data_IF_490546424857
#
_entry.id   IF_490546424857
#
_cell.length_a   1.000
_cell.length_b   1.000
_cell.length_c   1.000
_cell.angle_alpha   90.00
_cell.angle_beta   90.00
_cell.angle_gamma   90.00
#
_symmetry.space_group_name_H-M   'P 1'
#
loop_
_entity.id
_entity.type
_entity.pdbx_description
1 polymer ?
#
# COMPACT_ATOMS: atom_id res chain seq x y z
N UNK A 1 14.70 -26.20 7.71
CA UNK A 1 14.44 -25.52 6.31
C UNK A 1 15.67 -24.79 6.89
N UNK A 2 16.13 -23.85 6.09
CA UNK A 2 17.39 -22.56 6.69
C UNK A 2 16.71 -21.46 7.04
N UNK A 3 15.36 -21.14 6.49
CA UNK A 3 14.46 -20.26 7.39
C UNK A 3 14.20 -20.12 8.58
N UNK A 4 14.10 -21.55 9.19
CA UNK A 4 13.72 -22.44 10.56
C UNK A 4 14.97 -22.18 11.26
N UNK A 5 16.17 -22.35 11.19
CA UNK A 5 17.63 -22.29 11.77
C UNK A 5 17.53 -20.78 12.01
N UNK A 6 17.32 -19.79 10.69
CA UNK A 6 17.46 -18.66 11.54
C UNK A 6 16.51 -18.04 12.38
N UNK A 7 15.25 -18.84 12.06
CA UNK A 7 13.95 -18.19 13.38
C UNK A 7 14.83 -18.88 14.36
N UNK A 8 14.97 -19.78 14.77
CA UNK A 8 15.87 -20.41 16.52
C UNK A 8 16.74 -19.76 16.52
N UNK A 9 17.74 -19.43 15.84
CA UNK A 9 18.64 -18.63 16.22
C UNK A 9 18.19 -17.35 16.50
N UNK A 10 17.78 -16.07 15.75
CA UNK A 10 17.38 -15.17 16.15
C UNK A 10 16.32 -15.23 17.93
N UNK A 11 15.46 -15.88 17.33
CA UNK A 11 14.83 -16.18 18.73
C UNK A 11 15.53 -16.55 20.36
N UNK A 12 16.62 -17.51 19.90
CA UNK A 12 17.61 -17.56 21.20
C UNK A 12 18.38 -16.26 21.55
N UNK A 13 18.74 -15.53 20.43
CA UNK A 13 19.48 -14.06 20.92
C UNK A 13 18.68 -13.20 21.14
N UNK A 14 17.28 -13.35 21.29
CA UNK A 14 16.38 -11.99 21.92
C UNK A 14 15.96 -12.65 22.84
N UNK A 15 15.59 -14.11 23.06
CA UNK A 15 15.28 -14.58 24.57
C UNK A 15 16.72 -14.19 25.42
N UNK A 16 18.03 -14.25 24.94
CA UNK A 16 19.12 -13.99 26.26
C UNK A 16 19.07 -12.77 26.58
N UNK A 17 18.53 -11.48 25.39
CA UNK A 17 19.11 -10.29 25.50
C UNK A 17 17.39 -9.70 26.22
N UNK A 18 16.39 -10.10 26.63
CA UNK A 18 15.28 -9.75 27.04
C UNK A 18 14.91 -10.23 28.33
N UNK A 19 13.95 -9.71 29.21
CA UNK A 19 13.34 -10.04 30.57
C UNK A 19 12.17 -11.09 29.91
N UNK A 20 12.01 -11.74 29.02
CA UNK A 20 10.80 -12.64 28.74
C UNK A 20 11.02 -13.69 29.52
N UNK A 21 10.01 -14.31 30.32
CA UNK A 21 9.57 -15.74 30.94
C UNK A 21 10.07 -17.17 30.28
N UNK A 22 10.77 -17.83 30.83
CA UNK A 22 11.19 -18.93 30.24
C UNK A 22 9.95 -19.28 30.16
N UNK A 23 9.83 -19.88 28.12
CA UNK A 23 8.90 -20.52 28.00
C UNK A 23 7.78 -20.04 27.06
N UNK A 24 8.07 -18.23 26.89
CA UNK A 24 7.41 -17.45 26.37
C UNK A 24 8.22 -17.48 24.78
N UNK A 25 7.61 -16.93 23.49
CA UNK A 25 7.58 -17.22 21.99
C UNK A 25 8.14 -15.85 22.23
N UNK A 26 9.39 -15.55 21.68
CA UNK A 26 10.29 -14.62 21.29
C UNK A 26 9.87 -14.12 19.87
N UNK A 27 9.15 -15.14 19.62
CA UNK A 27 9.00 -14.70 17.90
C UNK A 27 7.86 -15.62 17.77
N UNK A 28 7.68 -14.92 16.22
CA UNK A 28 6.09 -15.86 15.57
C UNK A 28 6.54 -16.24 14.30
N UNK A 29 7.15 -17.58 13.63
CA UNK A 29 7.00 -17.64 11.95
C UNK A 29 5.88 -18.83 11.67
N UNK A 30 5.08 -17.75 10.49
CA UNK A 30 4.08 -19.09 9.85
C UNK A 30 4.79 -20.73 9.40
N UNK A 31 4.83 -21.49 10.00
CA UNK A 31 5.14 -22.74 9.11
C UNK A 31 4.25 -23.83 8.63
N UNK A 32 2.82 -23.45 8.62
CA UNK A 32 2.13 -24.47 8.46
C UNK A 32 0.48 -23.76 8.02
N UNK A 33 0.14 -23.11 8.27
CA UNK A 33 -0.88 -22.26 7.97
C UNK A 33 -1.96 -22.23 6.86
N UNK A 34 -1.79 -23.29 6.38
CA UNK A 34 -2.19 -23.24 5.26
C UNK A 34 -3.58 -24.05 4.66
N UNK A 35 -4.10 -24.90 5.54
CA UNK A 35 -4.72 -25.91 5.70
C UNK A 35 -6.22 -26.55 6.42
N UNK A 36 -6.43 -25.54 7.44
CA UNK A 36 -7.13 -25.57 8.24
C UNK A 36 -8.21 -24.21 9.06
N UNK A 37 -9.15 -24.14 9.76
CA UNK A 37 -10.05 -22.82 10.38
C UNK A 37 -9.43 -22.65 11.09
N UNK A 38 -9.42 -21.44 11.17
CA UNK A 38 -8.56 -20.20 12.12
C UNK A 38 -7.27 -19.36 11.83
N UNK A 39 -7.24 -20.10 10.56
CA UNK A 39 -5.62 -19.84 10.36
C UNK A 39 -5.65 -17.66 10.02
N UNK A 40 -6.43 -17.38 9.62
CA UNK A 40 -6.72 -15.80 9.32
C UNK A 40 -6.73 -14.98 11.18
N UNK A 41 -7.54 -15.86 11.60
CA UNK A 41 -7.82 -15.36 13.24
C UNK A 41 -6.24 -15.58 13.76
N UNK A 42 -5.71 -16.62 13.61
CA UNK A 42 -4.18 -16.66 14.52
C UNK A 42 -3.21 -15.73 13.98
N UNK A 43 -3.08 -15.48 12.95
CA UNK A 43 -2.35 -14.16 12.10
C UNK A 43 -2.57 -13.28 12.29
N UNK A 44 -3.79 -12.98 11.84
CA UNK A 44 -4.62 -11.17 12.39
C UNK A 44 -4.06 -10.98 13.34
N UNK A 45 -4.15 -12.04 15.11
CA UNK A 45 -3.82 -12.00 16.38
C UNK A 45 -2.25 -11.24 16.59
N UNK A 46 -1.89 -12.43 15.61
CA UNK A 46 0.07 -11.56 15.53
C UNK A 46 0.29 -10.88 14.91
N UNK A 47 -0.13 -10.24 14.21
CA UNK A 47 0.05 -9.27 13.57
C UNK A 47 -0.61 -7.70 14.42
N UNK A 48 -2.06 -8.34 14.78
CA UNK A 48 -2.23 -7.05 16.17
C UNK A 48 -1.20 -6.73 17.39
N UNK A 49 -0.30 -8.29 18.00
CA UNK A 49 0.12 -7.98 19.07
C UNK A 49 1.77 -7.81 18.70
N UNK A 50 2.22 -8.57 18.07
CA UNK A 50 3.81 -8.15 17.51
C UNK A 50 4.26 -6.58 17.81
N UNK A 51 5.33 -6.51 18.16
CA UNK A 51 6.54 -5.33 18.87
C UNK A 51 7.13 -5.09 17.61
N UNK A 52 7.90 -5.71 17.01
CA UNK A 52 8.84 -5.95 15.90
C UNK A 52 8.33 -7.03 15.08
N UNK A 53 8.09 -5.99 13.15
CA UNK A 53 8.11 -6.85 12.13
C UNK A 53 9.06 -7.36 11.18
N UNK A 54 9.44 -8.31 10.94
CA UNK A 54 11.35 -8.76 10.55
C UNK A 54 10.78 -9.59 8.86
N UNK A 55 10.35 -8.72 8.14
CA UNK A 55 10.14 -9.15 6.41
C UNK A 55 11.91 -9.67 6.37
N UNK A 56 11.88 -10.79 5.62
CA UNK A 56 12.84 -11.52 4.69
C UNK A 56 13.04 -11.13 3.17
N UNK A 57 13.85 -9.73 3.17
CA UNK A 57 14.10 -9.43 1.78
C UNK A 57 14.53 -10.32 0.89
N UNK A 58 13.90 -10.51 -0.15
CA UNK A 58 14.40 -11.76 -1.21
C UNK A 58 13.40 -11.32 -2.15
N UNK A 59 13.63 -11.52 -3.92
CA UNK A 59 13.00 -11.89 -4.75
C UNK A 59 11.00 -12.33 -4.43
N UNK A 60 11.36 -13.78 -4.28
CA UNK A 60 10.04 -14.58 -3.67
C UNK A 60 9.07 -13.80 -2.52
N UNK A 61 9.61 -13.21 -1.55
CA UNK A 61 9.18 -12.24 -0.29
C UNK A 61 8.27 -11.60 -1.53
N UNK A 62 9.11 -10.61 -2.25
CA UNK A 62 8.37 -9.17 -2.69
C UNK A 62 7.28 -9.49 -3.75
N UNK A 63 7.29 -11.06 -4.53
CA UNK A 63 6.50 -11.30 -5.23
C UNK A 63 4.98 -12.05 -4.44
N UNK A 64 5.18 -12.39 -3.17
CA UNK A 64 4.00 -12.84 -2.39
C UNK A 64 2.98 -11.89 -2.20
N UNK A 65 1.86 -12.44 -2.57
CA UNK A 65 0.84 -11.15 -1.87
C UNK A 65 0.89 -11.52 -0.81
N UNK A 66 0.97 -12.63 -0.07
CA UNK A 66 0.11 -12.95 1.38
C UNK A 66 1.46 -12.24 2.51
N UNK A 67 2.96 -12.61 1.72
CA UNK A 67 3.90 -11.35 2.73
C UNK A 67 3.39 -9.96 2.41
N UNK A 68 3.17 -9.32 1.37
CA UNK A 68 2.68 -7.75 1.04
C UNK A 68 1.23 -7.94 2.18
N UNK A 69 0.40 -8.77 2.67
CA UNK A 69 -0.50 -8.84 3.49
C UNK A 69 -0.17 -8.33 4.60
N UNK A 70 0.61 -9.36 5.03
CA UNK A 70 1.27 -9.00 6.22
C UNK A 70 2.53 -8.09 6.61
N UNK A 71 2.59 -7.68 5.64
CA UNK A 71 3.37 -5.94 6.05
C UNK A 71 2.40 -5.09 6.25
N UNK A 72 1.23 -4.88 5.23
CA UNK A 72 -0.33 -3.50 5.54
C UNK A 72 -0.43 -4.18 6.37
N UNK A 73 -0.54 -4.82 7.12
CA UNK A 73 -1.58 -5.35 8.42
C UNK A 73 -0.81 -4.82 9.45
N UNK A 74 0.54 -4.69 9.43
CA UNK A 74 1.51 -4.80 10.71
C UNK A 74 1.56 -2.94 10.23
N UNK A 75 2.02 -2.34 9.15
CA UNK A 75 2.30 -1.30 9.03
C UNK A 75 1.00 -0.28 9.26
N UNK A 76 -0.24 -0.56 9.19
CA UNK A 76 -1.70 -0.40 9.63
C UNK A 76 -1.57 0.10 10.76
N UNK A 77 -1.22 -0.30 11.79
CA UNK A 77 -0.91 -0.05 13.34
C UNK A 77 0.24 1.27 13.75
N UNK A 78 0.82 0.74 12.88
CA UNK A 78 2.28 2.00 13.02
C UNK A 78 1.72 3.18 12.46
N UNK A 79 0.99 3.54 11.39
CA UNK A 79 0.62 4.14 10.52
C UNK A 79 -1.11 5.27 11.85
N UNK A 80 -1.95 4.24 12.13
CA UNK A 80 -2.52 5.36 13.66
C UNK A 80 -1.85 5.24 14.40
N UNK A 81 -1.03 4.35 15.08
CA UNK A 81 -0.09 5.06 16.27
C UNK A 81 0.39 6.63 15.85
N UNK A 82 1.29 6.75 14.39
CA UNK A 82 1.15 8.22 14.30
C UNK A 82 0.15 8.98 14.53
N UNK A 83 -0.79 8.64 13.46
CA UNK A 83 -2.16 9.70 13.52
C UNK A 83 -2.79 9.73 15.05
N UNK A 84 -2.57 8.91 15.90
CA UNK A 84 -3.00 9.66 17.07
C UNK A 84 -2.11 10.33 17.90
N UNK A 85 -1.33 9.71 18.01
CA UNK A 85 0.15 10.33 19.17
C UNK A 85 0.98 11.14 18.63
N UNK A 86 1.55 11.28 16.98
CA UNK A 86 2.47 12.05 16.79
C UNK A 86 3.64 11.62 16.96
N UNK A 87 3.89 10.32 17.55
CA UNK A 87 4.78 9.65 17.79
C UNK A 87 5.31 8.60 16.64
N UNK A 88 7.19 8.49 16.42
CA UNK A 88 7.19 7.50 15.93
C UNK A 88 6.83 6.52 15.76
N UNK A 89 6.92 5.27 14.82
CA UNK A 89 6.17 4.26 14.78
C UNK A 89 6.88 3.17 13.77
N UNK A 90 8.31 3.28 14.16
CA UNK A 90 9.40 2.49 12.77
C UNK A 90 9.27 1.10 13.71
N UNK A 91 8.58 0.12 13.36
CA UNK A 91 8.39 -1.47 13.98
C UNK A 91 8.98 -2.22 12.89
N UNK A 92 9.91 -1.83 11.84
CA UNK A 92 10.13 -2.78 10.93
C UNK A 92 11.76 -2.88 10.87
N UNK A 93 12.10 -4.13 11.19
CA UNK A 93 13.44 -4.29 11.46
C UNK A 93 13.98 -5.52 9.82
N UNK A 94 13.80 -4.94 8.32
CA UNK A 94 13.99 -5.57 7.11
C UNK A 94 15.69 -6.74 7.38
N UNK A 95 15.24 -7.93 7.55
CA UNK A 95 16.16 -8.67 7.38
C UNK A 95 16.44 -9.30 5.74
N UNK A 96 17.99 -8.98 4.92
CA UNK A 96 18.29 -9.17 4.22
C UNK A 96 18.64 -10.45 3.82
N UNK A 97 17.39 -11.57 3.39
CA UNK A 97 17.50 -12.70 3.06
C UNK A 97 19.02 -13.49 1.50
N UNK A 98 18.35 -12.43 0.50
CA UNK A 98 18.96 -12.48 -0.22
C UNK A 98 19.17 -10.90 -0.83
N UNK A 99 20.20 -10.80 -1.71
CA UNK A 99 20.50 -9.24 -2.12
C UNK A 99 19.48 -9.02 -3.50
N UNK A 100 18.19 -7.43 -2.55
CA UNK A 100 17.48 -7.53 -3.88
C UNK A 100 17.65 -5.82 -4.69
N UNK A 101 18.10 -6.15 -5.50
CA UNK A 101 18.11 -4.66 -6.23
C UNK A 101 17.22 -3.35 -5.78
N UNK A 102 17.50 -2.13 -5.63
CA UNK A 102 16.37 -1.24 -5.15
C UNK A 102 15.51 -1.06 -6.20
N UNK A 103 15.41 -1.55 -7.49
CA UNK A 103 14.59 -1.93 -8.80
C UNK A 103 13.49 -2.57 -8.52
N UNK A 104 13.62 -3.48 -8.03
CA UNK A 104 12.85 -4.66 -7.74
C UNK A 104 12.06 -4.54 -6.44
N UNK A 105 12.43 -3.24 -5.63
CA UNK A 105 11.65 -2.90 -3.81
C UNK A 105 10.58 -2.22 -4.50
N UNK A 106 9.15 -3.00 -3.92
CA UNK A 106 8.28 -2.18 -3.54
C UNK A 106 8.14 -0.85 -3.12
N UNK A 107 7.11 0.23 -3.03
CA UNK A 107 7.77 1.39 -2.66
C UNK A 107 7.62 1.43 -1.31
N UNK A 108 6.66 0.75 -0.06
CA UNK A 108 6.82 0.68 1.33
C UNK A 108 8.38 -0.11 1.63
N UNK A 109 9.02 -0.94 1.11
CA UNK A 109 9.93 -1.55 1.07
C UNK A 109 11.38 -0.73 0.62
N UNK A 110 10.91 0.48 0.10
CA UNK A 110 12.28 1.47 -0.38
C UNK A 110 12.17 2.40 0.21
N UNK A 111 10.93 3.10 0.89
CA UNK A 111 10.76 3.88 1.83
C UNK A 111 11.62 3.71 3.59
N UNK A 112 11.66 2.43 3.63
CA UNK A 112 12.69 2.39 4.87
C UNK A 112 14.16 2.82 5.21
N UNK A 113 13.97 3.37 5.92
CA UNK A 113 15.42 3.85 6.41
C UNK A 113 16.21 2.68 7.26
N UNK A 114 16.77 1.95 6.31
CA UNK A 114 18.00 1.13 7.28
C UNK A 114 19.03 0.47 6.68
N UNK A 115 19.78 0.74 7.74
CA UNK A 115 21.55 0.22 6.98
C UNK A 115 21.57 -1.20 7.36
N UNK A 116 22.02 -1.59 6.05
CA UNK A 116 22.15 -3.21 6.39
C UNK A 116 23.66 -3.05 6.51
N UNK A 117 24.52 -2.20 6.19
CA UNK A 117 25.73 -2.44 6.78
C UNK A 117 26.26 -2.55 8.09
N UNK A 118 25.52 -2.02 8.63
CA UNK A 118 25.27 -2.64 10.19
C UNK A 118 25.58 -3.72 10.74
N UNK A 119 25.53 -4.90 10.03
CA UNK A 119 24.95 -5.83 9.73
C UNK A 119 26.57 -6.82 8.89
N UNK A 120 27.67 -6.30 8.80
CA UNK A 120 28.74 -6.68 8.24
C UNK A 120 28.62 -6.47 6.55
N UNK A 121 30.20 -6.85 6.05
CA UNK A 121 30.12 -6.18 4.46
C UNK A 121 29.05 -7.44 3.67
N UNK A 122 29.83 -8.97 4.08
CA UNK A 122 29.65 -9.74 3.74
C UNK A 122 28.18 -10.41 3.47
N UNK A 123 27.33 -9.78 4.98
CA UNK A 123 25.91 -9.70 4.55
C UNK A 123 25.07 -9.33 3.84
N UNK A 124 25.69 -8.03 3.52
CA UNK A 124 25.50 -7.26 2.31
C UNK A 124 25.49 -7.49 0.59
N UNK A 125 26.19 -7.69 0.77
CA UNK A 125 26.79 -8.72 -0.28
C UNK A 125 26.30 -10.00 -0.83
N UNK A 126 25.81 -11.10 -0.14
CA UNK A 126 25.80 -12.91 0.00
C UNK A 126 24.11 -12.97 0.38
N UNK A 127 23.90 -11.86 1.11
CA UNK A 127 22.36 -12.12 2.56
C UNK A 127 22.69 -13.05 3.50
N UNK A 128 21.91 -13.34 4.27
CA UNK A 128 21.58 -14.25 5.33
C UNK A 128 21.87 -15.73 4.34
N UNK A 129 21.35 -16.03 3.15
CA UNK A 129 21.03 -17.56 2.94
C UNK A 129 22.71 -17.88 2.17
N UNK A 130 23.31 -16.86 1.81
CA UNK A 130 24.71 -17.16 1.25
C UNK A 130 25.45 -17.47 2.90
N UNK A 131 24.93 -16.79 3.93
CA UNK A 131 25.86 -16.82 5.05
C UNK A 131 25.87 -18.30 5.67
N UNK A 132 24.27 -18.31 5.98
CA UNK A 132 24.43 -19.69 6.57
C UNK A 132 24.23 -20.70 5.79
N UNK A 133 24.50 -21.35 4.52
CA UNK A 133 24.49 -22.21 3.53
C UNK A 133 25.73 -22.89 3.55
N UNK A 134 26.42 -21.53 3.38
CA UNK A 134 28.06 -21.83 3.18
C UNK A 134 29.05 -22.03 4.53
N UNK A 135 29.14 -22.81 4.84
CA UNK A 135 30.43 -23.76 6.56
C UNK A 135 31.63 -22.41 6.58
N UNK A 136 32.21 -21.66 5.32
CA UNK A 136 32.91 -21.27 5.19
C UNK A 136 32.91 -19.38 5.99
N UNK A 137 31.49 -19.47 6.11
CA UNK A 137 30.59 -18.02 6.47
C UNK A 137 30.42 -17.84 7.76
N UNK A 138 30.41 -19.13 8.69
CA UNK A 138 29.59 -18.78 9.94
C UNK A 138 29.76 -18.50 11.19
N UNK A 139 31.13 -17.77 10.73
CA UNK A 139 31.35 -16.79 11.92
C UNK A 139 30.52 -15.56 11.37
N UNK A 140 30.71 -15.04 10.18
CA UNK A 140 29.63 -13.65 9.58
C UNK A 140 27.78 -14.10 9.69
N UNK A 141 27.93 -15.16 9.51
CA UNK A 141 26.45 -15.51 9.96
C UNK A 141 26.26 -15.16 11.30
N UNK A 142 26.84 -16.13 12.22
CA UNK A 142 26.43 -16.00 13.75
C UNK A 142 26.92 -14.27 14.51
N UNK A 143 27.69 -13.69 13.25
CA UNK A 143 27.40 -12.43 13.60
C UNK A 143 27.03 -11.81 12.88
N UNK A 144 26.32 -10.93 12.33
CA UNK A 144 24.42 -10.71 11.11
C UNK A 144 23.25 -11.41 11.80
N UNK A 145 23.42 -12.58 12.35
CA UNK A 145 22.35 -12.85 13.47
C UNK A 145 22.17 -12.43 14.83
N UNK A 146 23.38 -11.84 15.05
CA UNK A 146 23.45 -11.47 16.40
C UNK A 146 23.45 -10.15 16.99
N UNK A 147 23.56 -9.07 15.81
CA UNK A 147 23.43 -7.91 15.58
C UNK A 147 21.97 -7.92 15.32
N UNK A 148 21.16 -8.66 13.98
CA UNK A 148 19.96 -8.31 13.84
C UNK A 148 19.08 -8.55 15.24
N UNK A 149 19.56 -9.57 15.73
CA UNK A 149 18.72 -9.58 17.35
C UNK A 149 18.77 -8.35 18.23
N UNK A 150 20.37 -7.68 18.00
CA UNK A 150 20.10 -7.04 19.32
C UNK A 150 19.43 -5.58 18.31
N UNK A 151 19.10 -5.58 16.90
CA UNK A 151 18.38 -4.15 16.59
C UNK A 151 16.98 -4.49 16.56
N UNK A 152 16.66 -5.70 16.66
CA UNK A 152 14.67 -6.33 16.74
C UNK A 152 14.23 -5.48 18.22
N UNK A 153 15.48 -6.14 19.82
CA UNK A 153 15.27 -5.84 20.58
C UNK A 153 15.59 -4.38 21.44
N UNK A 154 16.28 -3.51 20.45
CA UNK A 154 16.55 -1.92 20.26
C UNK A 154 14.96 -1.31 20.12
N UNK A 155 14.48 -1.92 18.78
CA UNK A 155 13.35 -1.12 17.96
C UNK A 155 12.12 -1.49 19.25
N UNK A 156 12.02 -2.82 19.58
CA UNK A 156 10.93 -3.54 20.61
C UNK A 156 11.34 -2.42 21.65
N UNK A 157 12.02 -2.17 22.74
CA UNK A 157 12.32 -1.67 23.81
C UNK A 157 11.87 -0.01 23.27
N UNK A 158 12.38 0.69 22.35
CA UNK A 158 12.12 2.26 21.59
C UNK A 158 10.93 2.58 21.26
N UNK A 159 10.52 1.77 20.83
CA UNK A 159 9.25 2.14 19.60
C UNK A 159 8.06 0.85 20.39
N UNK A 160 7.20 1.99 20.94
CA UNK A 160 5.87 1.45 21.21
C UNK A 160 4.57 1.42 20.62
N UNK A 161 4.74 0.67 20.17
CA UNK A 161 3.74 0.44 18.93
C UNK A 161 2.64 -0.45 19.52
N UNK A 162 1.56 0.36 20.59
CA UNK A 162 0.14 -0.38 21.15
C UNK A 162 -0.24 -1.73 20.23
N UNK A 163 -0.91 -2.40 21.22
CA UNK A 163 -1.50 -3.43 20.25
C UNK A 163 -2.64 -2.92 19.50
N UNK A 164 -2.83 -3.64 17.98
CA UNK A 164 -4.05 -3.52 17.23
C UNK A 164 -5.00 -4.31 17.76
N UNK A 165 -6.09 -4.28 16.85
CA UNK A 165 -7.58 -4.75 16.63
C UNK A 165 -6.95 -6.22 15.89
N UNK A 166 -7.53 -7.74 15.98
CA UNK A 166 -6.98 -8.18 14.58
C UNK A 166 -7.93 -8.16 13.87
N UNK A 167 -7.07 -8.62 12.33
CA UNK A 167 -8.14 -7.84 11.27
C UNK A 167 -8.47 -9.46 10.51
N UNK A 168 -9.32 -9.26 10.06
CA UNK A 168 -9.44 -10.45 9.00
C UNK A 168 -8.80 -10.61 7.61
N UNK A 169 -7.51 -11.22 8.09
CA UNK A 169 -6.65 -11.45 6.88
C UNK A 169 -6.70 -11.55 5.64
N UNK A 170 -7.74 -12.02 5.77
CA UNK A 170 -8.37 -12.51 4.01
C UNK A 170 -9.06 -10.93 3.26
N UNK A 171 -9.02 -10.07 3.91
CA UNK A 171 -9.62 -9.05 3.32
C UNK A 171 -8.77 -7.56 3.45
N UNK A 172 -7.74 -8.18 3.87
CA UNK A 172 -6.12 -7.29 3.83
C UNK A 172 -5.75 -7.07 3.05
N UNK A 173 -5.59 -5.76 2.15
CA UNK A 173 -5.02 -5.70 0.77
C UNK A 173 -3.08 -6.37 1.07
N UNK A 174 -2.53 -6.36 -0.17
CA UNK A 174 -1.26 -6.36 -0.48
C UNK A 174 -0.93 -4.98 -0.34
N UNK A 175 0.49 -4.77 0.28
CA UNK A 175 1.44 -3.76 0.78
C UNK A 175 1.87 -3.64 -0.57
N UNK A 176 2.26 -4.93 -1.62
CA UNK A 176 3.00 -4.81 -2.71
C UNK A 176 2.58 -4.38 -4.16
N UNK A 177 1.43 -4.34 -3.89
CA UNK A 177 0.68 -3.87 -5.12
C UNK A 177 -0.56 -5.44 -5.67
N UNK A 178 -1.24 -5.45 -6.49
CA UNK A 178 -1.95 -6.32 -6.91
C UNK A 178 -0.98 -7.91 -7.78
N UNK A 179 -1.15 -8.81 -7.51
CA UNK A 179 -0.77 -9.82 -8.66
C UNK A 179 -0.06 -9.20 -9.49
N UNK A 180 0.77 -9.92 -10.24
CA UNK A 180 1.72 -9.73 -11.41
C UNK A 180 1.36 -8.19 -11.95
N UNK A 181 1.43 -7.08 -11.40
CA UNK A 181 1.99 -6.14 -11.57
C UNK A 181 3.51 -5.82 -11.14
N UNK A 182 4.09 -6.82 -10.71
CA UNK A 182 5.66 -7.10 -10.55
C UNK A 182 6.25 -6.16 -9.24
N UNK A 183 6.76 -6.63 -8.06
CA UNK A 183 7.92 -5.75 -7.27
C UNK A 183 8.34 -4.32 -8.12
N UNK A 184 7.42 -3.92 -8.47
CA UNK A 184 7.63 -2.32 -9.62
C UNK A 184 7.26 -1.01 -8.53
N UNK A 185 7.80 0.03 -9.60
CA UNK A 185 7.86 1.21 -9.06
C UNK A 185 6.68 1.63 -8.10
N UNK A 186 6.25 2.66 -6.95
CA UNK A 186 5.42 3.31 -6.61
C UNK A 186 4.55 3.73 -7.87
N UNK A 187 3.42 3.77 -8.26
CA UNK A 187 2.04 4.25 -9.13
C UNK A 187 1.82 5.40 -8.49
N UNK A 188 1.83 6.66 -9.43
CA UNK A 188 0.81 7.79 -8.76
C UNK A 188 -0.60 7.71 -8.34
N UNK A 189 -0.84 8.74 -7.91
CA UNK A 189 -2.54 8.64 -7.27
C UNK A 189 -2.40 10.17 -6.59
N UNK A 190 -3.44 10.86 -6.81
CA UNK A 190 -3.60 12.02 -6.76
C UNK A 190 -4.74 12.25 -5.07
N UNK A 191 -4.56 12.79 -4.39
CA UNK A 191 -5.41 13.15 -2.70
C UNK A 191 -5.83 14.48 -3.20
N UNK A 192 -6.92 15.17 -3.44
CA UNK A 192 -7.94 16.64 -3.49
C UNK A 192 -8.15 16.28 -2.34
N UNK A 193 -7.98 17.69 -1.82
CA UNK A 193 -8.95 18.50 -0.65
C UNK A 193 -9.18 19.26 -0.72
N UNK A 194 -10.88 18.99 -0.39
CA UNK A 194 -11.97 20.11 -0.45
C UNK A 194 -12.38 20.78 1.08
N UNK A 195 -11.73 21.73 1.44
CA UNK A 195 -11.95 21.94 3.09
C UNK A 195 -11.79 23.12 3.20
N UNK A 196 -12.10 23.98 4.64
CA UNK A 196 -12.13 25.20 4.45
C UNK A 196 -10.73 25.48 4.87
N UNK A 197 -10.34 26.63 5.21
CA UNK A 197 -8.56 27.01 5.79
C UNK A 197 -9.33 27.43 7.71
N UNK A 198 -8.47 27.76 8.54
CA UNK A 198 -8.72 28.25 9.30
C UNK A 198 -9.35 30.06 9.34
N UNK A 199 -9.23 30.46 7.87
CA UNK A 199 -9.53 32.38 7.56
C UNK A 199 -10.73 32.46 6.89
N UNK A 200 -11.19 31.36 6.54
CA UNK A 200 -12.60 31.37 5.61
C UNK A 200 -13.92 30.39 6.35
N UNK A 201 -13.77 30.26 7.62
CA UNK A 201 -14.98 29.45 8.15
C UNK A 201 -16.15 29.68 8.73
N UNK A 202 -17.33 29.03 8.23
CA UNK A 202 -18.38 29.82 8.41
C UNK A 202 -18.48 30.21 10.05
N UNK A 203 -19.00 30.99 10.15
CA UNK A 203 -19.27 31.91 11.46
C UNK A 203 -19.49 30.88 12.54
N UNK A 204 -19.01 31.21 13.32
CA UNK A 204 -19.03 30.06 15.02
C UNK A 204 -18.69 29.18 14.81
N UNK A 205 -18.15 28.35 13.56
CA UNK A 205 -17.34 27.18 13.46
C UNK A 205 -15.85 27.44 14.43
N UNK A 206 -14.92 25.90 14.89
CA UNK A 206 -14.27 25.67 15.89
C UNK A 206 -12.87 25.81 14.63
N UNK A 207 -12.18 26.94 15.19
CA UNK A 207 -11.14 26.55 14.08
C UNK A 207 -9.83 25.57 14.65
N UNK A 208 -9.85 24.77 15.53
CA UNK A 208 -9.46 23.75 15.99
C UNK A 208 -9.03 22.57 15.34
N UNK A 209 -10.14 22.59 14.52
CA UNK A 209 -10.12 21.63 13.04
C UNK A 209 -9.19 21.92 12.28
N UNK A 210 -8.85 22.95 11.47
CA UNK A 210 -8.42 23.53 10.40
C UNK A 210 -6.74 24.14 10.71
N UNK A 211 -6.38 24.47 9.26
CA UNK A 211 -4.81 25.41 9.73
C UNK A 211 -4.97 26.03 8.46
N UNK A 212 -3.31 26.77 8.29
CA UNK A 212 -3.62 27.66 7.52
C UNK A 212 -3.90 27.50 5.80
N UNK A 213 -3.83 25.85 5.37
CA UNK A 213 -3.91 25.69 4.16
C UNK A 213 -5.25 24.27 4.29
N UNK A 214 -5.74 23.80 3.60
CA UNK A 214 -6.82 22.76 3.84
C UNK A 214 -6.21 21.17 4.10
N UNK A 215 -5.06 21.16 3.81
CA UNK A 215 -4.12 19.90 3.84
C UNK A 215 -3.92 19.33 5.18
N UNK A 216 -4.27 20.58 6.12
CA UNK A 216 -3.95 20.64 7.76
C UNK A 216 -5.06 20.47 8.35
N UNK A 217 -6.30 20.25 7.82
CA UNK A 217 -7.56 20.57 7.97
C UNK A 217 -7.39 18.86 8.69
N UNK A 218 -8.30 18.67 10.34
CA UNK A 218 -8.48 17.23 10.44
C UNK A 218 -9.59 17.14 11.34
N UNK A 219 -10.62 16.18 10.85
CA UNK A 219 -11.89 16.50 11.24
C UNK A 219 -12.00 15.32 12.63
N UNK A 220 -11.60 14.84 13.06
CA UNK A 220 -11.03 13.56 13.72
C UNK A 220 -9.82 14.44 15.31
N UNK A 221 -9.74 15.48 15.19
CA UNK A 221 -9.29 16.40 16.67
C UNK A 221 -10.54 16.51 17.76
N UNK A 222 -9.67 16.12 19.31
CA UNK A 222 -8.79 16.06 19.76
C UNK A 222 -8.51 14.28 19.14
N UNK A 223 -9.29 13.15 18.85
CA UNK A 223 -8.81 12.22 18.76
C UNK A 223 -7.35 11.98 18.05
N UNK A 224 -7.47 12.55 16.73
CA UNK A 224 -6.09 12.55 15.85
C UNK A 224 -5.44 13.24 16.21
N UNK A 225 -4.06 13.69 16.14
CA UNK A 225 -2.69 14.52 16.11
C UNK A 225 -2.53 14.95 14.90
N UNK A 226 -2.90 13.87 14.11
CA UNK A 226 -2.16 14.37 12.60
C UNK A 226 -3.68 15.11 11.85
N UNK A 227 -3.30 16.14 10.89
CA UNK A 227 -3.80 16.10 9.85
C UNK A 227 -4.66 15.23 9.08
N UNK A 228 -6.10 14.78 8.44
CA UNK A 228 -6.17 14.05 7.87
C UNK A 228 -5.42 13.52 6.74
N UNK A 229 -5.32 14.80 6.10
CA UNK A 229 -4.51 14.39 4.89
C UNK A 229 -3.32 13.63 4.49
N UNK A 230 -2.31 14.17 5.96
CA UNK A 230 -0.92 13.04 6.39
C UNK A 230 -1.28 11.29 6.63
N UNK A 231 -2.53 11.29 7.08
CA UNK A 231 -2.97 9.85 7.09
C UNK A 231 -3.61 9.43 6.16
N UNK A 232 -4.13 9.74 5.01
CA UNK A 232 -4.30 9.34 3.78
C UNK A 232 -3.39 9.21 3.01
N UNK A 233 -2.34 10.18 2.74
CA UNK A 233 -1.35 10.14 1.85
C UNK A 233 -0.58 8.96 2.84
N UNK A 234 0.09 8.77 3.62
CA UNK A 234 0.50 7.42 4.48
C UNK A 234 -0.11 6.31 4.07
N UNK A 235 -1.48 5.65 3.94
CA UNK A 235 -2.26 4.66 3.81
C UNK A 235 -2.30 4.37 2.63
N UNK A 236 -1.93 5.55 1.56
CA UNK A 236 -1.82 5.43 -0.15
C UNK A 236 -0.61 5.10 -0.09
N UNK A 237 0.31 5.18 0.50
CA UNK A 237 1.83 4.73 0.30
C UNK A 237 1.83 3.38 0.50
N UNK A 238 1.31 2.91 2.05
CA UNK A 238 1.40 1.29 2.32
C UNK A 238 0.95 0.63 1.11
N UNK A 239 0.17 1.07 -0.01
CA UNK A 239 -0.41 0.29 -1.02
C UNK A 239 0.51 0.25 -2.26
N UNK A 240 1.64 0.77 -2.18
CA UNK A 240 2.37 0.36 -3.34
C UNK A 240 1.97 1.35 -4.54
N UNK A 241 1.66 3.18 -4.15
CA UNK A 241 1.31 4.17 -4.26
C UNK A 241 2.18 5.45 -3.87
N UNK A 242 2.47 6.41 -5.30
CA UNK A 242 3.39 7.92 -4.96
C UNK A 242 1.99 8.90 -4.92
N UNK A 243 1.38 9.02 -3.96
CA UNK A 243 0.58 10.22 -3.68
C UNK A 243 1.01 11.28 -3.57
N UNK A 244 0.48 12.55 -4.13
CA UNK A 244 0.22 13.76 -4.39
C UNK A 244 -0.81 14.12 -3.61
N UNK A 245 -0.60 14.64 -2.81
CA UNK A 245 -1.61 15.66 -2.30
C UNK A 245 -1.98 17.26 -2.51
N UNK A 246 -3.21 18.04 -3.08
CA UNK A 246 -3.28 19.15 -3.50
C UNK A 246 -4.37 19.55 -2.72
N UNK A 247 -4.89 20.93 -2.47
CA UNK A 247 -5.85 21.80 -2.35
C UNK A 247 -6.64 21.51 -3.83
N UNK A 248 -8.04 21.33 -3.73
CA UNK A 248 -8.89 21.19 -4.68
C UNK A 248 -8.82 22.22 -5.31
N UNK A 249 -8.63 23.44 -4.80
CA UNK A 249 -8.68 25.29 -5.02
C UNK A 249 -7.65 25.41 -6.27
N UNK A 250 -5.92 24.39 -5.84
CA UNK A 250 -4.82 24.93 -6.23
C UNK A 250 -5.10 24.21 -7.76
N UNK A 251 -5.33 23.56 -8.65
CA UNK A 251 -5.67 23.02 -9.73
C UNK A 251 -4.87 24.08 -10.77
N UNK A 252 -4.19 24.32 -11.16
CA UNK A 252 -3.11 25.13 -12.34
C UNK A 252 -3.76 24.94 -13.46
N UNK A 253 -5.30 25.75 -13.82
CA UNK A 253 -5.73 25.70 -14.74
C UNK A 253 -6.60 24.40 -15.46
N UNK A 254 -7.92 24.87 -14.96
CA UNK A 254 -9.41 24.15 -15.79
C UNK A 254 -9.21 24.60 -17.25
N UNK A 255 -8.27 23.55 -17.58
CA UNK A 255 -8.29 23.26 -19.12
C UNK A 255 -9.49 22.80 -19.73
N UNK A 256 -10.57 24.00 -20.06
CA UNK A 256 -11.33 23.30 -21.26
C UNK A 256 -10.79 22.62 -21.66
N UNK A 257 -11.46 21.37 -21.67
CA UNK A 257 -11.59 19.92 -22.24
C UNK A 257 -11.94 18.76 -21.68
N UNK A 258 -12.28 17.82 -22.09
CA UNK A 258 -12.63 16.30 -21.62
C UNK A 258 -10.88 15.70 -21.23
N UNK A 259 -10.81 15.84 -20.65
CA UNK A 259 -9.29 15.96 -19.93
C UNK A 259 -9.55 14.32 -20.04
N UNK A 260 -8.09 13.77 -20.35
CA UNK A 260 -7.85 11.82 -20.81
C UNK A 260 -7.35 11.97 -19.00
N UNK A 261 -8.04 10.75 -18.12
CA UNK A 261 -7.26 11.04 -16.96
C UNK A 261 -5.74 10.75 -16.80
N UNK A 262 -5.20 11.58 -15.66
CA UNK A 262 -3.55 11.55 -15.97
C UNK A 262 -3.34 10.51 -15.02
N UNK A 263 -4.51 10.01 -13.96
CA UNK A 263 -3.93 9.56 -12.70
C UNK A 263 -5.15 9.11 -11.82
N UNK A 264 -5.47 7.99 -10.92
CA UNK A 264 -6.46 7.59 -10.27
C UNK A 264 -6.32 8.70 -8.81
N UNK A 265 -7.32 9.31 -8.59
CA UNK A 265 -7.85 10.32 -7.77
C UNK A 265 -8.91 9.86 -6.34
N UNK A 266 -8.39 10.05 -4.97
CA UNK A 266 -9.03 10.34 -4.12
C UNK A 266 -9.74 11.80 -3.77
N UNK A 267 -10.92 12.29 -3.53
CA UNK A 267 -11.62 13.62 -3.27
C UNK A 267 -11.99 13.42 -1.68
N UNK A 268 -11.25 14.22 -0.50
CA UNK A 268 -11.57 14.14 0.59
C UNK A 268 -12.31 15.63 0.44
N UNK A 269 -14.01 15.43 0.66
CA UNK A 269 -14.64 16.29 0.95
C UNK A 269 -15.06 16.68 2.97
N UNK A 270 -15.22 18.15 3.58
CA UNK A 270 -15.36 18.39 4.20
C UNK A 270 -16.52 19.30 4.00
N UNK A 271 -18.01 18.73 4.27
CA UNK A 271 -19.32 18.98 4.39
C UNK A 271 -19.07 20.61 4.61
N UNK A 272 -18.56 21.46 5.77
CA UNK A 272 -18.40 22.57 6.00
C UNK A 272 -17.93 23.78 5.10
N UNK A 273 -17.76 22.97 3.90
CA UNK A 273 -16.72 23.78 2.67
C UNK A 273 -18.10 23.96 1.62
N UNK A 274 -19.26 23.32 1.73
CA UNK A 274 -20.10 23.64 1.34
C UNK A 274 -21.11 25.21 1.65
N UNK A 275 -20.84 25.34 2.53
CA UNK A 275 -21.29 26.82 3.19
C UNK A 275 -20.98 28.42 2.24
N UNK A 276 -19.63 27.86 1.81
CA UNK A 276 -18.64 28.76 0.54
C UNK A 276 -19.34 28.13 -0.45
N UNK A 277 -20.00 29.54 -1.20
CA UNK A 277 -20.77 29.16 -2.14
C UNK A 277 -19.91 29.18 -3.63
N UNK A 278 -19.02 29.71 -3.78
CA UNK A 278 -18.20 29.64 -4.42
C UNK A 278 -17.03 28.24 -4.98
N UNK A 279 -17.20 28.07 -3.91
CA UNK A 279 -16.20 25.97 -3.44
C UNK A 279 -17.75 25.09 -3.96
N UNK A 280 -18.31 25.61 -3.42
CA UNK A 280 -19.86 24.84 -4.08
C UNK A 280 -20.35 24.59 -5.78
N UNK A 281 -20.22 26.07 -5.85
CA UNK A 281 -20.24 26.16 -7.45
C UNK A 281 -19.42 24.94 -8.18
N UNK A 282 -18.19 25.18 -7.78
CA UNK A 282 -17.21 24.40 -8.18
C UNK A 282 -16.89 22.72 -7.98
N UNK A 283 -17.64 22.54 -7.01
CA UNK A 283 -17.57 20.94 -6.73
C UNK A 283 -19.17 20.53 -7.79
N UNK A 284 -19.92 20.98 -7.72
CA UNK A 284 -20.89 20.97 -8.62
C UNK A 284 -20.85 21.13 -10.15
N UNK A 285 -19.50 21.55 -10.28
CA UNK A 285 -19.05 21.45 -11.73
C UNK A 285 -18.30 20.49 -12.31
N UNK A 286 -17.47 20.27 -11.47
CA UNK A 286 -16.72 18.80 -11.04
C UNK A 286 -17.64 17.88 -11.04
N UNK A 287 -18.48 17.27 -10.11
CA UNK A 287 -19.71 16.36 -10.19
C UNK A 287 -20.29 16.11 -11.85
N UNK A 288 -20.75 17.29 -11.77
CA UNK A 288 -21.01 17.06 -13.27
C UNK A 288 -20.53 16.56 -14.60
N UNK A 289 -18.83 16.43 -14.27
CA UNK A 289 -17.61 16.31 -15.69
C UNK A 289 -18.01 14.68 -15.09
N UNK A 290 -18.63 13.96 -14.24
CA UNK A 290 -18.72 12.61 -13.90
C UNK A 290 -17.50 11.53 -14.28
N UNK A 291 -16.44 12.12 -13.34
CA UNK A 291 -14.90 11.63 -13.64
C UNK A 291 -15.27 10.05 -12.92
N UNK A 292 -14.96 8.91 -13.62
CA UNK A 292 -15.55 7.42 -12.38
C UNK A 292 -14.33 7.68 -11.88
N UNK A 293 -12.81 7.60 -12.21
CA UNK A 293 -11.64 7.17 -11.51
C UNK A 293 -11.09 8.53 -10.54
N UNK A 294 -12.01 9.32 -10.13
CA UNK A 294 -12.28 10.04 -8.95
C UNK A 294 -13.30 9.27 -7.60
N UNK A 295 -13.15 9.13 -6.27
CA UNK A 295 -14.11 8.39 -5.46
C UNK A 295 -13.48 9.76 -4.54
N UNK A 296 -14.83 9.51 -3.75
CA UNK A 296 -15.18 10.77 -2.46
C UNK A 296 -15.46 10.09 -1.61
N UNK A 297 -14.28 10.49 -0.12
CA UNK A 297 -14.64 10.36 0.71
C UNK A 297 -14.78 11.06 1.56
N UNK A 298 -15.95 11.15 2.57
CA UNK A 298 -16.30 12.63 3.22
C UNK A 298 -15.90 11.79 4.53
N UNK A 299 -14.79 12.46 5.50
CA UNK A 299 -15.13 12.59 6.90
C UNK A 299 -15.96 13.39 7.65
N UNK A 300 -16.46 12.76 8.42
CA UNK A 300 -17.96 13.32 9.31
C UNK A 300 -17.40 12.46 10.48
N UNK A 301 -17.01 13.54 11.92
CA UNK A 301 -16.92 12.86 13.59
C UNK A 301 -18.29 13.23 14.04
N UNK A 302 -19.09 12.18 14.16
CA UNK A 302 -19.96 12.46 15.49
C UNK A 302 -19.83 12.70 16.80
N UNK A 303 -18.64 12.77 16.96
CA UNK A 303 -17.90 13.19 18.33
C UNK A 303 -17.97 14.70 18.54
N UNK A 304 -17.71 15.78 17.32
CA UNK A 304 -17.87 16.98 17.05
C UNK A 304 -19.26 17.05 16.85
N UNK A 305 -19.96 17.99 18.17
CA UNK A 305 -21.16 19.04 18.25
C UNK A 305 -22.02 19.67 17.19
N UNK A 306 -21.34 20.36 16.75
CA UNK A 306 -21.14 21.33 16.09
C UNK A 306 -21.17 20.69 14.29
N UNK A 307 -20.74 19.73 14.16
CA UNK A 307 -21.12 18.60 12.96
C UNK A 307 -22.49 18.01 13.37
N UNK A 308 -22.19 17.54 14.28
CA UNK A 308 -23.67 16.70 14.73
C UNK A 308 -24.49 17.67 14.52
N UNK A 309 -24.99 18.84 15.12
CA UNK A 309 -26.16 19.37 14.92
C UNK A 309 -26.39 20.24 13.32
N UNK A 310 -25.46 20.26 12.34
CA UNK A 310 -25.43 20.86 11.42
C UNK A 310 -25.77 19.46 10.36
N UNK A 311 -25.44 18.36 10.94
CA UNK A 311 -25.34 17.21 9.95
C UNK A 311 -26.58 16.81 8.88
N UNK A 312 -27.97 16.89 9.22
CA UNK A 312 -28.94 16.91 8.45
C UNK A 312 -28.96 18.30 6.75
N UNK A 313 -28.79 19.33 7.41
CA UNK A 313 -28.45 20.25 6.50
C UNK A 313 -27.42 20.42 5.80
N UNK A 314 -26.08 20.13 6.50
CA UNK A 314 -25.04 19.73 5.35
C UNK A 314 -24.82 18.36 4.85
N UNK A 315 -25.79 17.48 4.95
CA UNK A 315 -25.97 16.19 4.13
C UNK A 315 -26.53 16.68 2.74
N UNK A 316 -27.99 17.37 2.95
CA UNK A 316 -28.19 17.31 1.81
C UNK A 316 -27.77 18.41 1.32
N UNK A 317 -27.17 19.79 1.72
CA UNK A 317 -26.45 20.37 0.33
C UNK A 317 -25.73 19.26 -0.11
N UNK A 318 -24.78 18.72 0.17
CA UNK A 318 -23.82 17.97 -0.57
C UNK A 318 -24.72 17.21 -1.44
N UNK A 319 -26.07 16.46 -0.92
CA UNK A 319 -26.45 15.38 -1.96
C UNK A 319 -27.32 16.38 -3.14
N UNK A 320 -27.37 17.70 -3.21
CA UNK A 320 -27.29 18.61 -4.19
C UNK A 320 -26.95 19.34 -4.55
N UNK A 321 -25.31 19.41 -3.96
CA UNK A 321 -24.09 19.86 -4.85
C UNK A 321 -23.65 18.45 -5.85
N UNK A 322 -23.22 17.18 -5.24
CA UNK A 322 -22.62 16.28 -5.78
C UNK A 322 -23.68 14.69 -5.63
N UNK A 323 -24.39 14.89 -6.33
CA UNK A 323 -25.64 13.76 -6.50
C UNK A 323 -24.99 12.64 -7.10
N UNK A 324 -23.87 12.74 -8.14
CA UNK A 324 -23.58 11.71 -9.13
C UNK A 324 -21.84 10.88 -8.28
N UNK A 325 -21.80 11.79 -7.14
CA UNK A 325 -20.54 11.04 -6.54
C UNK A 325 -20.84 10.92 -5.31
N UNK A 326 -22.11 10.84 -4.87
CA UNK A 326 -22.92 10.01 -3.55
C UNK A 326 -23.57 9.11 -4.14
N UNK A 327 -23.93 8.49 -5.40
CA UNK A 327 -24.12 7.57 -5.42
C UNK A 327 -23.19 6.59 -6.30
N UNK A 328 -22.30 6.99 -6.29
CA UNK A 328 -20.61 6.26 -7.39
C UNK A 328 -20.49 5.31 -6.41
N UNK A 329 -19.83 4.41 -7.50
CA UNK A 329 -19.08 3.26 -7.01
C UNK A 329 -19.95 2.23 -6.21
N UNK A 330 -19.08 1.19 -5.71
CA UNK A 330 -19.45 -0.09 -4.89
C UNK A 330 -19.97 0.43 -3.43
N UNK A 331 -20.71 -0.34 -2.88
CA UNK A 331 -21.86 0.15 -1.76
C UNK A 331 -20.84 0.44 -0.65
N UNK A 332 -19.46 0.20 -0.65
CA UNK A 332 -18.46 1.22 0.74
C UNK A 332 -18.28 2.39 0.10
N UNK A 333 -17.89 3.22 -0.95
CA UNK A 333 -17.69 3.73 -1.47
C UNK A 333 -18.95 4.77 -1.05
N UNK A 334 -20.19 4.50 -1.54
CA UNK A 334 -21.52 5.60 -1.40
C UNK A 334 -21.41 5.62 0.18
N UNK A 335 -21.18 4.37 1.45
CA UNK A 335 -20.79 4.48 3.00
C UNK A 335 -20.15 5.69 3.10
N UNK A 336 -18.59 5.64 2.46
CA UNK A 336 -17.17 6.70 2.35
C UNK A 336 -17.80 8.00 2.20
N UNK A 337 -18.57 8.17 1.03
CA UNK A 337 -19.68 9.01 0.83
C UNK A 337 -20.68 9.54 1.51
N UNK A 338 -20.90 9.07 2.66
CA UNK A 338 -21.95 9.36 3.33
C UNK A 338 -21.63 9.91 4.68
N UNK A 339 -20.25 9.51 4.80
CA UNK A 339 -19.81 10.25 6.26
C UNK A 339 -18.89 8.70 7.27
N UNK A 340 -17.76 9.18 6.89
CA UNK A 340 -16.90 8.31 7.81
C UNK A 340 -16.74 9.11 9.35
N UNK A 341 -16.58 7.51 10.46
CA UNK A 341 -17.43 8.15 11.98
C UNK A 341 -15.63 8.92 12.34
N UNK A 342 -14.86 8.22 12.29
CA UNK A 342 -13.68 7.83 13.19
C UNK A 342 -12.40 7.88 12.43
N UNK A 343 -11.01 8.00 13.00
CA UNK A 343 -9.94 7.35 11.90
C UNK A 343 -9.67 6.30 11.73
N UNK A 344 -10.22 5.29 12.64
CA UNK A 344 -10.15 4.35 12.81
C UNK A 344 -10.91 3.43 11.08
N UNK A 345 -12.25 3.87 11.14
CA UNK A 345 -13.46 3.87 10.21
C UNK A 345 -12.10 4.46 8.73
N UNK A 346 -11.59 5.50 8.28
CA UNK A 346 -10.93 6.19 7.73
C UNK A 346 -9.90 5.11 7.18
N UNK A 347 -9.31 4.18 7.97
CA UNK A 347 -8.10 3.94 7.49
C UNK A 347 -8.78 2.16 7.06
N UNK A 348 -9.44 1.51 7.59
CA UNK A 348 -10.47 0.50 7.22
C UNK A 348 -11.41 0.60 5.72
N UNK A 349 -11.64 1.76 5.34
CA UNK A 349 -12.21 2.13 4.10
C UNK A 349 -11.58 2.76 2.88
N UNK A 350 -10.46 3.41 3.36
CA UNK A 350 -9.65 4.27 2.10
C UNK A 350 -9.05 3.08 1.81
N UNK A 351 -8.41 2.06 1.98
CA UNK A 351 -7.61 1.05 1.05
C UNK A 351 -8.72 0.08 -0.17
N UNK A 352 -9.76 0.34 0.73
CA UNK A 352 -11.13 -0.17 -0.40
C UNK A 352 -11.23 1.17 -1.79
N UNK A 353 -11.69 1.95 -0.94
CA UNK A 353 -11.44 3.17 -2.09
C UNK A 353 -10.34 3.57 -3.18
N UNK A 354 -9.11 3.52 -2.38
CA UNK A 354 -8.03 3.81 -3.47
C UNK A 354 -7.96 2.15 -4.89
N UNK A 355 -8.52 1.10 -4.81
CA UNK A 355 -8.61 -0.04 -5.18
C UNK A 355 -9.67 0.28 -6.50
N UNK A 356 -10.65 0.52 -5.97
CA UNK A 356 -11.87 0.89 -7.11
C UNK A 356 -11.47 2.27 -7.72
N UNK A 357 -10.69 3.67 -7.11
CA UNK A 357 -10.00 4.69 -7.95
C UNK A 357 -9.07 3.93 -8.65
N UNK A 358 -8.14 3.50 -8.43
CA UNK A 358 -7.48 2.59 -9.81
C UNK A 358 -7.96 1.73 -10.36
N UNK A 359 -9.07 1.32 -9.83
CA UNK A 359 -9.61 0.23 -11.15
C UNK A 359 -10.65 0.89 -11.94
N UNK A 360 -10.60 1.64 -11.81
CA UNK A 360 -11.81 3.04 -12.80
C UNK A 360 -10.86 3.47 -13.55
N UNK A 361 -9.49 3.97 -13.08
CA UNK A 361 -8.75 4.73 -13.73
C UNK A 361 -7.83 3.54 -14.70
N UNK A 362 -8.00 2.45 -14.68
CA UNK A 362 -7.25 1.55 -15.78
C UNK A 362 -8.81 1.14 -16.79
N UNK A 363 -9.54 1.16 -16.48
CA UNK A 363 -10.81 1.12 -17.61
C UNK A 363 -10.91 2.55 -18.32
N UNK A 364 -10.76 2.96 -17.96
CA UNK A 364 -10.70 4.41 -18.84
C UNK A 364 -9.81 5.15 -19.08
N UNK A 365 -8.40 4.89 -19.11
CA UNK A 365 -7.30 5.57 -18.97
C UNK A 365 -6.75 4.82 -20.80
N UNK A 366 -6.57 6.18 -21.62
CA UNK A 366 -6.12 5.52 -22.58
C UNK A 366 -4.53 4.77 -22.97
N UNK A 367 -4.89 3.45 -23.28
CA UNK A 367 -3.62 2.64 -23.14
C UNK A 367 -2.58 3.33 -24.48
N UNK A 368 -1.66 3.95 -23.83
CA UNK A 368 -0.36 3.61 -24.87
C UNK A 368 0.40 2.40 -24.87
N UNK A 369 0.22 1.29 -25.83
CA UNK A 369 1.31 0.76 -25.98
C UNK A 369 2.87 1.38 -26.53
N UNK A 370 4.01 1.12 -25.97
CA UNK A 370 4.84 0.90 -26.10
C UNK A 370 5.52 1.61 -27.06
N UNK A 371 5.74 2.68 -27.68
CA UNK A 371 6.71 3.50 -29.12
C UNK A 371 7.68 2.72 -29.39
N UNK A 372 7.53 1.52 -30.19
CA UNK A 372 8.61 0.31 -30.92
C UNK A 372 8.42 -0.62 -31.18
N UNK A 373 7.28 -1.06 -30.70
CA UNK A 373 6.86 -2.47 -30.83
C UNK A 373 6.40 -2.97 -32.69
N UNK A 374 7.37 -2.72 -33.25
CA UNK A 374 6.98 -3.81 -34.74
C UNK A 374 6.30 -4.51 -34.35
N UNK A 375 5.31 -4.67 -35.04
CA UNK A 375 4.21 -5.94 -35.46
C UNK A 375 4.74 -7.26 -34.96
N UNK A 376 4.46 -7.47 -33.70
CA UNK A 376 4.71 -8.94 -32.96
C UNK A 376 3.41 -9.64 -34.26
N UNK A 377 3.61 -10.53 -35.39
CA UNK A 377 2.64 -11.86 -35.92
C UNK A 377 2.13 -12.05 -34.45
N UNK A 378 0.89 -12.60 -35.02
CA UNK A 378 0.00 -13.27 -33.83
C UNK A 378 0.76 -14.63 -33.65
N UNK A 379 1.25 -14.66 -32.40
CA UNK A 379 1.58 -16.28 -32.27
C UNK A 379 0.55 -16.90 -32.52
N UNK A 380 0.32 -17.76 -33.81
CA UNK A 380 -1.15 -18.78 -33.69
C UNK A 380 -0.39 -20.18 -32.56
N UNK A 381 -0.94 -20.49 -32.08
CA UNK A 381 -0.91 -21.55 -31.68
C UNK A 381 -0.66 -22.86 -32.45
N UNK A 382 -0.02 -23.02 -33.17
CA UNK A 382 0.63 -24.87 -33.82
C UNK A 382 -0.12 -25.57 -32.78
N UNK A 383 -1.24 -26.11 -33.13
CA UNK A 383 -1.53 -27.49 -32.51
C UNK A 383 -0.60 -28.80 -33.32
N UNK A 384 -0.20 -29.83 -31.58
CA UNK A 384 0.83 -30.96 -32.26
C UNK A 384 -0.38 -31.74 -33.42
N UNK A 385 0.17 -31.58 -34.78
CA UNK A 385 0.03 -33.05 -35.51
C UNK A 385 0.35 -32.58 -36.80
N UNK A 386 1.40 -33.08 -37.42
CA UNK A 386 1.89 -32.73 -38.99
C UNK A 386 2.86 -34.43 -39.23
N UNK A 387 1.88 -35.08 -39.85
CA UNK A 387 2.60 -36.36 -40.77
C UNK A 387 4.01 -35.91 -41.51
N UNK A 388 5.08 -36.24 -41.24
CA UNK A 388 6.33 -36.78 -42.28
C UNK A 388 5.62 -37.66 -43.39
N UNK A 389 5.48 -36.64 -44.68
CA UNK A 389 5.06 -37.61 -45.65
C UNK A 389 6.17 -37.31 -46.67
N UNK A 390 7.33 -38.24 -46.65
CA UNK A 390 8.44 -38.66 -47.59
C UNK A 390 7.73 -38.75 -48.87
N UNK A 391 8.67 -37.88 -49.72
CA UNK A 391 8.65 -37.82 -51.34
C UNK A 391 9.77 -38.50 -51.94
N UNK A 392 9.81 -39.34 -52.23
CA UNK A 392 11.43 -39.57 -52.93
C UNK A 392 11.41 -38.93 -54.32
N UNK A 393 12.59 -38.83 -54.00
CA UNK A 393 13.17 -37.79 -55.91
C UNK A 393 13.13 -39.19 -56.64
N UNK A 394 12.55 -39.65 -58.35
CA UNK A 394 12.95 -40.07 -59.00
C UNK A 394 13.86 -39.54 -59.58
N UNK A 395 15.47 -40.14 -59.74
CA UNK A 395 16.41 -39.86 -60.58
C UNK A 395 16.50 -41.14 -61.75
N UNK A 396 16.60 -40.55 -62.61
CA UNK A 396 17.12 -42.18 -63.59
C UNK A 396 17.39 -40.54 -64.93
N UNK A 397 18.31 -40.86 -66.00
CA UNK A 397 19.76 -40.78 -65.75
C UNK A 397 20.43 -40.54 -67.04
N UNK A 398 21.68 -40.33 -67.10
CA UNK A 398 22.75 -40.34 -68.24
C UNK A 398 23.05 -39.07 -69.05
N UNK A 399 24.41 -38.61 -68.64
CA UNK A 399 25.43 -38.43 -70.09
C UNK A 399 26.77 -37.95 -69.67
N UNK A 400 27.81 -38.86 -70.55
CA UNK A 400 28.81 -39.04 -70.21
C UNK A 400 29.87 -38.17 -70.37
N UNK A 401 30.61 -37.29 -69.90
CA UNK A 401 32.18 -37.78 -70.58
C UNK A 401 33.57 -37.37 -70.35
N UNK A 402 34.62 -37.22 -69.36
CA UNK A 402 36.09 -37.23 -70.06
C UNK A 402 36.24 -36.05 -69.22
N UNK A 403 37.22 -36.14 -68.90
CA UNK A 403 38.81 -36.49 -69.33
C UNK A 403 40.05 -36.54 -68.23
N UNK A 404 40.86 -37.83 -67.92
CA UNK A 404 41.97 -37.77 -67.53
C UNK A 404 42.68 -37.40 -65.73
#
# INVERSE_FOLDING_TARGET
MWVERLFQDLCGHVMAMTKLPAGSPAGFMDREIRSGEGWSERLGSVLANCRVFVPLFSPRYFASEMCGKEWYAFEQRAIQHRARLNQPAEAIVPALWVPVPSSQLPGPAERLQFNHRDFGDRYVSDGLYGLIKLTLFAQDYEQAVYHLAKRIVHVADTVQIGSGRPLDFRLVPSAFGAPGSGAGAPRPMRISIAAPTRHDLPEGRNPEYYGDNPQEWNPYHPASARPLAYVAEELVRSLNYQAVVTSFDEEPGQREGKQSPSTPEILLVDRWALQDEDLRRRLAAFDRENRPWVTMVVPWCREDHQSRAAEAELTEKLEQTMPAKMQQGRAFCRVAAKGVPSMEAFGQILPQVVEVAAQQYLRHATVYPPAGGRHSERTRLMGPMGSTRFIPDMHDPATDAEDV
#
